data_IF_889384042530
#
_entry.id   IF_889384042530
#
_cell.length_a   1.000
_cell.length_b   1.000
_cell.length_c   1.000
_cell.angle_alpha   90.00
_cell.angle_beta   90.00
_cell.angle_gamma   90.00
#
_symmetry.space_group_name_H-M   'P 1'
#
loop_
_entity.id
_entity.type
_entity.pdbx_description
1 polymer ?
#
# COMPACT_ATOMS: atom_id res chain seq x y z
N UNK A 1 -52.39 50.76 13.92
CA UNK A 1 -53.43 50.83 14.16
C UNK A 1 -54.34 50.18 13.39
N UNK A 2 -55.17 48.87 13.22
CA UNK A 2 -56.29 48.22 13.26
C UNK A 2 -56.87 48.62 11.99
N UNK A 3 -57.45 46.92 12.17
CA UNK A 3 -58.79 46.94 11.11
C UNK A 3 -59.11 47.30 9.76
N UNK A 4 -59.82 46.56 9.05
CA UNK A 4 -60.63 45.01 9.34
C UNK A 4 -60.86 45.02 8.04
N UNK A 5 -61.70 43.36 7.96
CA UNK A 5 -62.05 42.20 6.69
C UNK A 5 -63.39 42.69 6.77
N UNK A 6 -63.83 42.55 5.55
CA UNK A 6 -65.00 41.40 5.66
C UNK A 6 -65.12 40.52 4.18
N UNK A 7 -65.20 38.94 4.44
CA UNK A 7 -66.17 38.22 4.45
C UNK A 7 -66.72 38.59 2.85
N UNK A 8 -67.45 37.23 2.05
CA UNK A 8 -67.41 35.66 2.20
C UNK A 8 -68.32 35.32 1.24
N UNK A 9 -68.24 33.73 0.51
CA UNK A 9 -68.81 33.06 -0.05
C UNK A 9 -70.28 32.90 -0.42
N UNK A 10 -70.29 32.14 -1.74
CA UNK A 10 -70.07 30.38 -0.96
C UNK A 10 -70.19 29.45 -2.40
N UNK A 11 -70.07 28.42 -2.35
CA UNK A 11 -70.88 27.16 -2.78
C UNK A 11 -69.31 26.05 -3.87
N UNK A 12 -69.25 24.65 -3.42
CA UNK A 12 -69.76 23.74 -1.90
C UNK A 12 -69.49 22.37 -2.65
N UNK A 13 -68.33 21.51 -1.99
CA UNK A 13 -68.54 19.97 -1.90
C UNK A 13 -67.71 19.68 -2.64
N UNK A 14 -67.09 18.29 -2.55
CA UNK A 14 -67.10 16.90 -1.37
C UNK A 14 -66.00 16.85 -1.62
N UNK A 15 -64.87 15.74 -0.88
CA UNK A 15 -64.13 15.01 -0.96
C UNK A 15 -64.42 13.59 -2.07
N UNK A 16 -63.30 13.20 -2.64
CA UNK A 16 -62.57 12.17 -2.26
C UNK A 16 -61.45 11.74 -2.22
N UNK A 17 -60.50 11.14 -2.06
CA UNK A 17 -59.41 11.28 -1.77
C UNK A 17 -59.24 9.37 -2.61
N UNK A 18 -58.38 9.82 -3.89
CA UNK A 18 -58.03 8.94 -4.45
C UNK A 18 -56.15 8.71 -4.93
N UNK A 19 -55.62 7.97 -4.44
CA UNK A 19 -54.43 7.33 -4.34
C UNK A 19 -54.09 7.08 -5.95
N UNK A 20 -53.59 7.75 -6.85
CA UNK A 20 -52.88 7.58 -8.05
C UNK A 20 -51.28 6.69 -7.58
N UNK A 21 -51.14 5.69 -8.05
CA UNK A 21 -50.01 5.05 -8.22
C UNK A 21 -49.28 5.56 -9.65
N UNK A 22 -48.08 5.76 -9.84
CA UNK A 22 -47.68 6.10 -11.03
C UNK A 22 -46.41 5.37 -11.44
N UNK A 23 -46.74 4.30 -12.33
CA UNK A 23 -45.21 3.37 -12.34
C UNK A 23 -43.97 4.22 -13.25
N UNK A 24 -42.93 3.13 -13.00
CA UNK A 24 -41.56 3.40 -13.29
C UNK A 24 -41.16 3.79 -15.06
N UNK A 25 -40.27 4.34 -14.96
CA UNK A 25 -39.96 4.93 -16.86
C UNK A 25 -40.61 5.18 -17.33
N UNK A 26 -40.38 6.52 -18.76
CA UNK A 26 -38.92 6.28 -19.18
C UNK A 26 -39.11 8.43 -19.82
N UNK A 27 -37.69 8.73 -19.95
CA UNK A 27 -37.12 9.21 -20.85
C UNK A 27 -37.85 11.15 -21.28
N UNK A 28 -37.37 12.55 -21.22
CA UNK A 28 -36.48 13.34 -22.64
C UNK A 28 -35.61 13.88 -21.88
N UNK A 29 -34.33 14.25 -23.00
CA UNK A 29 -33.17 14.26 -22.74
C UNK A 29 -32.99 16.19 -23.09
N UNK A 30 -32.76 16.69 -22.35
CA UNK A 30 -31.26 17.43 -22.34
C UNK A 30 -30.22 17.40 -22.36
N UNK A 31 -29.67 17.01 -23.49
CA UNK A 31 -28.14 17.11 -23.45
C UNK A 31 -27.32 18.23 -23.96
N UNK A 32 -27.09 19.51 -23.00
CA UNK A 32 -25.83 20.50 -22.84
C UNK A 32 -24.89 19.77 -23.11
N UNK A 33 -24.11 18.95 -24.36
CA UNK A 33 -22.73 18.38 -24.51
C UNK A 33 -22.19 19.66 -24.51
N UNK A 34 -21.43 20.25 -23.03
CA UNK A 34 -20.49 21.12 -23.29
C UNK A 34 -19.34 19.59 -23.12
N UNK A 35 -18.56 19.33 -24.79
CA UNK A 35 -17.84 18.60 -24.79
C UNK A 35 -16.44 19.29 -23.89
N UNK A 36 -16.39 19.40 -22.59
CA UNK A 36 -15.22 19.44 -22.30
C UNK A 36 -14.51 17.91 -22.07
N UNK A 37 -13.36 17.86 -23.18
CA UNK A 37 -12.72 16.77 -22.56
C UNK A 37 -12.22 16.15 -21.48
N UNK A 38 -13.28 15.59 -20.92
CA UNK A 38 -13.11 15.39 -19.78
C UNK A 38 -12.02 14.41 -19.79
N UNK A 39 -10.15 14.09 -20.21
CA UNK A 39 -10.14 12.93 -19.66
C UNK A 39 -10.07 12.56 -18.72
N UNK A 40 -10.95 11.74 -17.79
CA UNK A 40 -11.42 11.08 -16.71
C UNK A 40 -9.82 10.78 -16.06
N UNK A 41 -9.06 10.97 -14.67
CA UNK A 41 -8.42 9.55 -14.47
C UNK A 41 -7.75 8.92 -14.55
N UNK A 42 -9.08 7.95 -14.66
CA UNK A 42 -9.21 6.23 -15.51
C UNK A 42 -8.82 6.21 -17.01
N UNK A 43 -9.07 7.18 -17.03
CA UNK A 43 -8.50 7.20 -19.01
C UNK A 43 -6.98 7.70 -19.44
N UNK A 44 -6.71 8.18 -18.47
CA UNK A 44 -5.11 8.38 -18.61
C UNK A 44 -3.97 7.40 -17.41
N UNK A 45 -4.98 6.81 -16.31
CA UNK A 45 -4.53 5.74 -15.85
C UNK A 45 -4.29 4.34 -17.32
N UNK A 46 -4.03 3.89 -17.70
CA UNK A 46 -3.58 2.53 -18.31
C UNK A 46 -4.18 2.05 -17.30
N UNK A 47 -5.23 1.04 -17.46
CA UNK A 47 -5.88 0.22 -16.47
C UNK A 47 -5.13 -1.28 -17.04
N UNK A 48 -4.40 -1.64 -18.29
CA UNK A 48 -3.45 -3.04 -18.66
C UNK A 48 -2.19 -2.54 -18.35
N UNK A 49 -1.49 -1.62 -17.52
CA UNK A 49 0.16 -1.24 -17.28
C UNK A 49 0.69 -1.09 -18.77
N UNK A 50 0.11 -0.86 -19.71
CA UNK A 50 0.78 -0.87 -21.15
C UNK A 50 1.14 0.61 -21.57
N UNK A 51 1.98 2.16 -20.74
CA UNK A 51 1.92 3.47 -20.99
C UNK A 51 2.37 3.94 -22.24
N UNK A 52 3.04 3.02 -22.75
CA UNK A 52 3.60 3.13 -23.89
C UNK A 52 3.10 2.78 -25.27
N UNK A 53 1.45 2.28 -24.87
CA UNK A 53 0.85 1.98 -25.72
C UNK A 53 -0.24 3.28 -26.37
N UNK A 54 -0.58 4.08 -25.07
CA UNK A 54 -1.51 5.03 -24.56
C UNK A 54 -0.58 6.34 -25.28
N UNK A 55 0.73 6.39 -25.39
CA UNK A 55 1.59 7.24 -25.32
C UNK A 55 1.91 7.40 -26.81
N UNK A 56 1.10 6.12 -27.83
CA UNK A 56 2.36 6.49 -28.95
C UNK A 56 3.36 5.88 -28.94
N UNK A 57 4.43 4.87 -28.15
CA UNK A 57 5.84 5.01 -28.25
C UNK A 57 6.58 6.25 -27.24
N UNK A 58 6.04 6.75 -26.27
CA UNK A 58 6.06 7.68 -25.43
C UNK A 58 6.38 9.33 -26.35
N UNK A 59 5.57 9.37 -26.82
CA UNK A 59 5.09 10.91 -27.61
C UNK A 59 6.90 11.22 -27.87
N UNK A 60 7.69 10.35 -28.23
CA UNK A 60 8.71 10.92 -28.53
C UNK A 60 10.22 11.50 -27.56
N UNK A 61 9.44 11.25 -26.39
CA UNK A 61 10.22 11.79 -25.17
C UNK A 61 11.12 11.17 -24.55
N UNK A 62 11.25 9.76 -25.24
CA UNK A 62 11.91 8.13 -24.28
C UNK A 62 11.87 7.03 -25.10
N UNK A 63 11.96 6.19 -24.60
CA UNK A 63 12.66 4.28 -24.74
C UNK A 63 11.27 4.17 -24.20
N UNK A 64 9.98 3.39 -25.11
CA UNK A 64 9.31 2.61 -24.57
C UNK A 64 10.24 1.07 -24.03
N UNK A 65 10.50 0.70 -23.16
CA UNK A 65 10.60 -0.36 -22.44
C UNK A 65 9.46 -1.52 -22.66
N UNK A 66 10.06 -2.27 -23.44
CA UNK A 66 9.38 -3.83 -23.49
C UNK A 66 9.26 -4.52 -22.82
N UNK A 67 9.50 -4.55 -21.76
CA UNK A 67 9.16 -5.71 -20.82
C UNK A 67 8.14 -4.90 -19.80
N UNK A 68 8.54 -3.83 -18.91
CA UNK A 68 7.67 -2.86 -17.77
C UNK A 68 6.51 -1.89 -18.72
N UNK A 69 6.97 -1.91 -20.25
CA UNK A 69 5.79 -1.34 -20.66
C UNK A 69 5.79 0.00 -20.47
N UNK A 70 6.65 0.92 -19.91
CA UNK A 70 6.93 1.74 -19.44
C UNK A 70 7.75 3.06 -20.26
N UNK A 71 7.73 3.91 -19.85
CA UNK A 71 8.19 5.06 -20.77
C UNK A 71 9.22 5.64 -20.02
N UNK A 72 10.37 5.76 -20.52
CA UNK A 72 12.06 6.40 -19.04
C UNK A 72 12.58 7.52 -20.19
N UNK A 73 12.94 8.34 -19.93
CA UNK A 73 14.04 9.14 -20.60
C UNK A 73 15.34 8.30 -21.34
N UNK A 74 15.84 8.93 -21.99
CA UNK A 74 17.19 8.73 -22.65
C UNK A 74 18.15 9.62 -21.94
N UNK A 75 19.15 9.24 -21.11
CA UNK A 75 20.07 9.94 -20.59
C UNK A 75 20.62 10.09 -21.92
N UNK A 76 21.10 12.15 -21.93
CA UNK A 76 21.83 12.88 -23.29
C UNK A 76 23.13 12.80 -22.46
N UNK A 77 23.66 12.58 -21.02
CA UNK A 77 25.30 12.42 -20.88
C UNK A 77 25.57 11.47 -19.51
N UNK A 78 26.17 11.46 -18.78
CA UNK A 78 26.70 10.64 -17.87
C UNK A 78 26.12 11.37 -16.65
N UNK A 79 25.91 13.13 -17.03
CA UNK A 79 25.23 13.50 -15.88
C UNK A 79 24.21 14.07 -15.89
N UNK A 80 23.21 13.43 -16.65
CA UNK A 80 22.39 14.35 -17.66
C UNK A 80 21.48 12.92 -17.80
N UNK A 81 20.86 12.30 -17.06
CA UNK A 81 19.62 11.39 -16.82
C UNK A 81 18.81 11.91 -17.75
N UNK A 82 17.74 12.64 -17.65
CA UNK A 82 16.82 13.07 -18.07
C UNK A 82 16.47 14.66 -18.14
N UNK A 83 16.03 15.45 -19.37
CA UNK A 83 15.70 17.16 -19.51
C UNK A 83 14.31 17.12 -18.77
N UNK A 84 14.50 18.26 -18.43
CA UNK A 84 13.09 18.96 -18.22
C UNK A 84 11.96 19.18 -18.56
N UNK A 85 10.73 18.44 -18.94
CA UNK A 85 10.29 17.61 -19.40
C UNK A 85 8.97 18.29 -19.54
N UNK A 86 7.49 18.74 -19.65
CA UNK A 86 6.05 18.87 -19.44
C UNK A 86 5.76 17.59 -18.41
N UNK A 87 5.23 17.94 -17.51
CA UNK A 87 4.72 16.67 -16.51
C UNK A 87 5.41 15.63 -16.03
N UNK A 88 6.75 16.49 -16.25
CA UNK A 88 7.88 14.90 -16.06
C UNK A 88 7.96 14.16 -16.67
N UNK A 89 7.07 14.11 -18.11
CA UNK A 89 6.71 12.64 -18.71
C UNK A 89 5.91 11.60 -18.52
N UNK A 90 5.74 11.66 -16.98
CA UNK A 90 4.89 11.07 -16.27
C UNK A 90 3.32 11.48 -15.98
N UNK A 91 2.58 12.43 -17.33
CA UNK A 91 1.59 12.79 -17.37
C UNK A 91 1.18 13.41 -18.65
N UNK A 92 0.32 13.92 -18.75
CA UNK A 92 -0.52 14.46 -19.60
C UNK A 92 -0.57 16.28 -19.34
N UNK A 93 -0.33 17.19 -20.16
CA UNK A 93 -0.98 18.51 -19.49
C UNK A 93 -2.07 19.14 -20.21
N UNK A 94 -2.72 18.94 -19.64
CA UNK A 94 -4.05 19.67 -19.96
C UNK A 94 -3.74 21.19 -20.65
N UNK A 95 -4.13 21.50 -21.69
CA UNK A 95 -3.79 22.71 -22.27
C UNK A 95 -4.90 23.78 -21.71
N UNK A 96 -5.99 23.11 -21.24
CA UNK A 96 -7.08 24.27 -21.05
C UNK A 96 -7.12 24.66 -19.55
N UNK A 97 -6.62 24.01 -18.73
CA UNK A 97 -6.60 24.63 -16.80
C UNK A 97 -4.89 24.76 -16.89
N UNK A 98 -4.27 24.32 -17.84
CA UNK A 98 -2.57 24.28 -17.25
C UNK A 98 -2.18 23.44 -16.25
N UNK A 99 -3.02 22.50 -16.17
CA UNK A 99 -2.48 21.31 -15.11
C UNK A 99 -2.16 20.22 -15.44
N UNK A 100 -0.81 19.24 -14.98
CA UNK A 100 -0.70 18.07 -15.44
C UNK A 100 -1.50 16.94 -14.69
N UNK A 101 -2.20 15.95 -15.70
CA UNK A 101 -3.36 15.10 -15.39
C UNK A 101 -1.83 13.45 -15.14
N UNK A 102 -1.74 13.25 -14.28
CA UNK A 102 -0.48 11.88 -13.49
C UNK A 102 -0.75 10.37 -14.21
N UNK A 103 -0.11 10.04 -14.74
CA UNK A 103 -0.36 8.42 -15.11
C UNK A 103 -0.54 7.82 -13.79
N UNK A 104 -1.16 6.36 -14.12
CA UNK A 104 -0.67 5.65 -12.11
C UNK A 104 0.46 5.48 -12.15
N UNK A 105 0.64 5.75 -10.75
CA UNK A 105 1.91 5.44 -10.14
C UNK A 105 2.67 7.23 -10.03
N UNK A 106 2.32 7.78 -10.30
CA UNK A 106 2.77 9.25 -9.88
C UNK A 106 1.74 10.54 -10.02
N UNK A 107 2.78 11.17 -9.30
CA UNK A 107 1.52 12.30 -8.49
C UNK A 107 2.36 13.88 -8.43
N UNK A 108 1.70 14.53 -8.14
CA UNK A 108 2.75 15.88 -7.51
C UNK A 108 2.55 17.28 -8.92
N UNK A 109 2.06 18.54 -8.82
CA UNK A 109 1.48 19.50 -9.90
C UNK A 109 2.40 19.23 -11.61
N UNK A 110 3.28 18.43 -11.47
CA UNK A 110 3.91 18.36 -12.83
C UNK A 110 4.23 16.66 -12.79
N UNK A 111 3.58 15.61 -12.06
CA UNK A 111 3.62 14.27 -11.81
C UNK A 111 5.13 14.30 -11.70
N UNK A 112 5.66 14.47 -10.92
CA UNK A 112 7.18 14.73 -9.97
C UNK A 112 7.57 13.46 -9.49
N UNK A 113 6.54 13.30 -8.93
CA UNK A 113 6.76 12.20 -7.58
C UNK A 113 6.02 10.61 -7.94
N UNK A 114 7.08 9.74 -7.34
CA UNK A 114 5.86 8.54 -7.35
C UNK A 114 4.93 8.48 -5.95
N UNK A 115 3.71 7.50 -6.41
CA UNK A 115 3.00 7.03 -5.40
C UNK A 115 3.47 5.76 -4.89
N UNK A 116 3.05 5.45 -3.16
CA UNK A 116 3.52 4.08 -2.92
C UNK A 116 2.04 3.86 -3.79
N UNK A 117 2.64 2.46 -3.62
CA UNK A 117 1.85 1.03 -4.42
C UNK A 117 0.79 0.69 -3.35
N UNK A 118 -0.48 0.77 -3.74
CA UNK A 118 -1.73 0.51 -3.22
C UNK A 118 -1.82 1.51 -2.16
N UNK A 119 -0.96 2.34 -1.92
CA UNK A 119 -0.79 3.37 -0.66
C UNK A 119 -0.91 2.28 0.73
N UNK A 120 0.21 1.80 0.17
CA UNK A 120 0.66 0.86 1.34
C UNK A 120 -0.08 0.28 1.82
N UNK A 121 -1.15 -0.50 1.62
CA UNK A 121 -2.00 -1.24 1.81
C UNK A 121 -3.18 -0.62 2.85
N UNK A 122 -2.88 0.56 3.72
CA UNK A 122 -3.17 0.78 4.95
C UNK A 122 -2.83 0.10 5.62
N UNK A 123 -1.84 -0.50 5.53
CA UNK A 123 -0.52 -0.97 6.52
C UNK A 123 1.17 -0.59 6.43
N UNK A 124 1.44 0.69 6.61
CA UNK A 124 2.34 1.30 6.18
C UNK A 124 2.12 2.74 5.91
N UNK A 125 3.82 4.09 6.30
CA UNK A 125 3.69 5.07 6.01
C UNK A 125 4.58 4.83 4.62
N UNK A 126 3.83 5.80 3.74
CA UNK A 126 4.34 6.68 2.06
C UNK A 126 5.58 7.45 2.48
N UNK A 127 6.93 7.05 2.36
CA UNK A 127 7.55 7.60 2.77
C UNK A 127 8.68 8.22 1.42
N UNK A 128 9.32 9.34 1.44
CA UNK A 128 10.43 9.87 0.21
C UNK A 128 11.87 8.65 0.52
N UNK A 129 12.33 8.47 -0.37
CA UNK A 129 13.80 8.51 -0.30
C UNK A 129 14.72 9.51 1.24
N UNK A 130 14.25 10.43 1.08
CA UNK A 130 15.12 10.91 1.97
C UNK A 130 14.77 10.81 3.62
N UNK A 131 13.14 10.82 3.86
CA UNK A 131 12.98 10.16 5.04
C UNK A 131 13.14 8.78 4.93
N UNK A 132 13.22 7.99 4.08
CA UNK A 132 13.13 6.50 4.68
C UNK A 132 14.47 6.28 5.09
N UNK A 133 15.89 6.96 4.67
CA UNK A 133 17.20 7.10 4.85
C UNK A 133 17.34 7.50 6.56
N UNK A 134 16.32 8.08 6.56
CA UNK A 134 16.55 8.61 8.39
C UNK A 134 16.09 7.47 9.17
N UNK A 135 15.18 6.24 8.89
CA UNK A 135 14.28 6.09 9.64
C UNK A 135 15.50 4.08 9.73
N UNK A 136 16.01 4.34 11.20
CA UNK A 136 16.69 2.72 11.15
C UNK A 136 15.65 1.52 11.69
N UNK A 137 14.46 1.53 11.27
CA UNK A 137 13.43 0.60 10.99
C UNK A 137 12.75 0.01 9.75
N UNK A 138 13.26 0.94 8.88
CA UNK A 138 13.17 0.36 7.23
C UNK A 138 13.47 -0.64 6.81
N UNK A 139 13.29 -1.25 5.89
CA UNK A 139 13.95 -2.55 5.48
C UNK A 139 14.29 -1.65 3.97
N UNK A 140 15.76 -2.40 4.05
CA UNK A 140 16.24 -3.17 4.65
C UNK A 140 16.72 -2.26 5.86
N UNK A 141 16.94 -2.78 6.77
CA UNK A 141 17.55 -2.45 8.19
C UNK A 141 18.35 -1.39 7.99
N UNK A 142 19.06 -0.28 8.81
CA UNK A 142 20.50 0.18 8.38
C UNK A 142 20.57 1.47 9.56
N UNK A 143 21.82 1.57 10.43
CA UNK A 143 22.13 2.77 10.53
C UNK A 143 21.60 4.12 10.10
N UNK A 144 20.86 4.92 10.66
CA UNK A 144 20.10 6.37 10.05
C UNK A 144 20.98 7.06 9.32
N UNK A 145 20.83 7.53 8.21
CA UNK A 145 21.69 8.09 7.45
C UNK A 145 21.25 9.42 6.76
N UNK A 146 21.51 9.93 5.91
CA UNK A 146 20.61 11.24 5.29
C UNK A 146 20.76 11.39 3.88
N UNK A 147 19.77 11.04 3.38
CA UNK A 147 19.57 11.35 1.77
C UNK A 147 18.50 12.03 1.63
N UNK A 148 19.86 13.80 1.71
CA UNK A 148 20.18 14.86 1.68
C UNK A 148 20.91 15.95 0.80
N UNK A 149 20.48 17.00 0.52
CA UNK A 149 21.42 17.98 -0.42
C UNK A 149 20.87 19.19 -1.17
N UNK A 150 22.00 19.09 -2.11
CA UNK A 150 21.50 20.40 -3.13
C UNK A 150 20.07 19.31 -3.80
N UNK A 151 19.33 19.90 -4.33
CA UNK A 151 18.01 18.96 -5.00
C UNK A 151 18.26 19.14 -6.97
N UNK A 152 18.80 20.11 -7.29
CA UNK A 152 19.00 20.75 -8.66
C UNK A 152 20.70 19.57 -8.73
N UNK A 153 21.32 19.29 -7.93
CA UNK A 153 22.41 18.42 -8.57
C UNK A 153 23.02 16.97 -7.78
N UNK A 154 22.68 16.79 -6.19
CA UNK A 154 23.39 15.44 -6.38
C UNK A 154 22.36 14.76 -5.55
N UNK A 155 20.73 15.25 -5.08
CA UNK A 155 20.24 14.43 -4.43
C UNK A 155 18.72 15.06 -4.95
N UNK A 156 18.36 15.04 -6.04
CA UNK A 156 17.30 15.70 -7.17
C UNK A 156 15.87 14.93 -7.16
N UNK A 157 16.37 13.58 -6.42
CA UNK A 157 15.33 12.17 -6.48
C UNK A 157 15.00 12.17 -5.09
N UNK A 158 15.57 12.64 -4.25
CA UNK A 158 15.28 13.08 -2.61
C UNK A 158 13.68 12.84 -1.71
N UNK A 159 13.08 13.76 -3.16
CA UNK A 159 11.43 13.89 -2.26
C UNK A 159 10.96 13.30 -3.64
N UNK A 160 11.30 12.67 -5.05
CA UNK A 160 10.40 12.37 -5.88
C UNK A 160 10.37 10.61 -5.89
N UNK A 161 11.21 10.25 -5.26
CA UNK A 161 11.07 8.48 -5.12
C UNK A 161 10.04 8.01 -3.91
N UNK A 162 9.25 7.14 -4.07
CA UNK A 162 8.23 7.08 -2.58
C UNK A 162 8.28 5.67 -2.26
N UNK A 163 8.63 4.92 -1.24
CA UNK A 163 8.48 3.40 -0.99
C UNK A 163 7.15 3.39 0.09
N UNK A 164 7.13 2.02 0.46
CA UNK A 164 6.07 1.89 2.13
C UNK A 164 7.34 1.59 2.63
N UNK A 165 7.12 2.65 4.33
CA UNK A 165 7.31 1.83 5.47
C UNK A 165 6.44 1.16 5.92
N UNK A 166 6.69 -0.43 6.26
CA UNK A 166 5.40 -1.26 6.52
C UNK A 166 5.20 -1.19 8.09
N UNK A 167 4.03 -0.73 9.07
CA UNK A 167 3.79 -1.02 10.22
C UNK A 167 3.90 -2.66 10.87
N UNK A 168 4.42 -2.23 11.96
CA UNK A 168 4.88 -3.62 12.76
C UNK A 168 3.85 -3.36 14.46
N UNK A 169 3.37 -3.94 15.11
CA UNK A 169 3.30 -4.34 16.09
C UNK A 169 4.14 -4.23 17.46
N UNK A 170 5.01 -5.03 17.01
CA UNK A 170 6.73 -5.12 17.74
C UNK A 170 7.41 -4.18 17.07
N UNK A 171 8.39 -4.29 18.32
CA UNK A 171 9.67 -3.30 17.55
C UNK A 171 10.67 -4.13 16.60
N UNK A 172 10.60 -3.02 15.63
CA UNK A 172 11.56 -3.75 14.47
C UNK A 172 13.14 -2.62 14.86
N UNK A 173 13.94 -3.82 14.67
CA UNK A 173 15.55 -3.44 14.58
C UNK A 173 16.68 -4.54 14.88
N UNK A 174 17.76 -4.17 15.33
CA UNK A 174 18.91 -4.63 15.65
C UNK A 174 19.13 -5.46 17.47
N UNK A 175 18.72 -4.53 17.94
CA UNK A 175 18.29 -4.25 19.57
C UNK A 175 18.13 -5.70 19.96
N UNK A 176 18.32 -5.74 21.26
CA UNK A 176 17.91 -7.23 22.21
C UNK A 176 16.16 -6.91 22.04
N UNK A 177 15.42 -8.29 21.91
CA UNK A 177 13.93 -8.51 22.37
C UNK A 177 13.66 -7.76 20.77
N UNK A 178 14.19 -6.69 20.37
CA UNK A 178 13.57 -6.53 18.69
C UNK A 178 13.63 -7.44 17.81
N UNK A 179 12.55 -7.61 16.67
CA UNK A 179 12.84 -7.84 15.73
C UNK A 179 13.66 -7.22 13.89
N UNK A 180 14.17 -8.74 13.40
CA UNK A 180 14.50 -7.71 12.07
C UNK A 180 13.78 -7.59 10.77
N UNK A 181 12.75 -8.07 11.22
CA UNK A 181 11.55 -7.88 10.37
C UNK A 181 9.92 -7.82 10.43
N UNK A 182 9.46 -6.54 9.76
CA UNK A 182 8.28 -5.86 9.83
C UNK A 182 7.22 -6.89 10.45
N UNK A 183 5.97 -6.59 10.75
CA UNK A 183 5.24 -7.37 10.74
C UNK A 183 4.22 -7.30 9.74
N UNK A 184 3.90 -5.91 8.80
CA UNK A 184 3.64 -6.21 7.75
C UNK A 184 4.90 -5.84 6.62
N UNK A 185 4.98 -6.73 5.06
CA UNK A 185 6.22 -6.48 4.46
C UNK A 185 5.67 -6.73 3.27
N UNK A 186 6.40 -6.60 2.07
CA UNK A 186 6.32 -6.29 0.41
C UNK A 186 6.06 -4.97 0.22
N UNK A 187 6.03 -4.41 -1.40
CA UNK A 187 6.53 -3.36 -1.60
C UNK A 187 5.57 -2.15 -1.38
N UNK A 188 4.36 -2.93 -0.76
CA UNK A 188 2.55 -2.32 -0.67
C UNK A 188 2.01 -2.87 0.38
N UNK A 189 2.96 -2.64 1.60
CA UNK A 189 2.48 -3.88 2.71
C UNK A 189 1.52 -4.51 2.67
N UNK A 190 0.74 -5.55 1.74
CA UNK A 190 0.17 -6.25 1.71
C UNK A 190 0.20 -7.72 1.83
N UNK A 191 1.42 -8.07 2.78
CA UNK A 191 1.86 -9.26 3.34
C UNK A 191 2.09 -9.07 4.72
N UNK A 192 1.92 -10.33 6.30
CA UNK A 192 1.98 -9.67 7.05
C UNK A 192 2.34 -11.04 7.64
N UNK A 193 3.39 -11.05 8.54
CA UNK A 193 4.14 -12.29 9.29
C UNK A 193 3.62 -12.11 11.00
N UNK A 194 4.26 -13.31 11.55
CA UNK A 194 3.13 -13.84 12.88
C UNK A 194 4.13 -12.60 13.80
N UNK A 195 3.72 -12.52 14.84
CA UNK A 195 4.31 -12.25 16.06
C UNK A 195 5.00 -13.63 16.55
N UNK A 196 6.19 -13.59 17.61
CA UNK A 196 6.51 -14.03 18.00
C UNK A 196 5.49 -14.63 19.02
N UNK A 197 5.34 -16.27 19.41
CA UNK A 197 4.72 -16.94 20.22
C UNK A 197 5.17 -16.64 21.82
N UNK A 198 4.52 -14.97 22.50
CA UNK A 198 4.54 -14.53 23.39
C UNK A 198 3.46 -14.88 23.83
N UNK A 199 2.77 -16.00 24.10
CA UNK A 199 1.55 -16.21 24.85
C UNK A 199 0.45 -15.04 24.82
N UNK A 200 -0.61 -15.65 23.83
CA UNK A 200 -1.66 -14.97 23.70
C UNK A 200 -2.72 -16.15 24.65
N UNK A 201 -1.98 -16.81 25.96
CA UNK A 201 -2.86 -17.79 26.67
C UNK A 201 -3.30 -16.53 28.22
N UNK A 202 -2.74 -15.53 27.81
CA UNK A 202 -2.68 -14.95 28.91
C UNK A 202 -4.17 -13.68 28.99
N UNK A 203 -4.47 -13.40 27.90
CA UNK A 203 -5.97 -12.86 27.68
C UNK A 203 -6.81 -12.94 26.59
N UNK A 204 -7.34 -14.51 26.40
CA UNK A 204 -8.55 -14.78 25.53
C UNK A 204 -9.28 -15.92 26.59
N UNK A 205 -9.45 -15.48 27.87
CA UNK A 205 -10.38 -15.86 28.77
C UNK A 205 -11.20 -14.73 29.08
N UNK A 206 -11.31 -14.18 28.76
CA UNK A 206 -12.14 -12.53 28.73
C UNK A 206 -12.88 -11.93 27.36
N UNK A 207 -12.68 -12.45 26.02
CA UNK A 207 -12.61 -11.89 25.04
C UNK A 207 -14.20 -12.54 24.19
N UNK A 208 -15.22 -12.05 24.16
CA UNK A 208 -16.34 -12.95 23.17
C UNK A 208 -15.81 -13.29 22.31
N UNK A 209 -16.95 -14.43 21.89
CA UNK A 209 -16.50 -15.03 20.61
C UNK A 209 -17.03 -14.16 18.93
N UNK A 210 -17.54 -12.89 18.92
CA UNK A 210 -17.16 -11.89 18.25
C UNK A 210 -15.63 -11.22 18.11
N UNK A 211 -15.21 -11.02 19.59
CA UNK A 211 -13.53 -10.89 19.35
C UNK A 211 -12.21 -11.72 19.09
N UNK A 212 -12.63 -12.78 18.87
CA UNK A 212 -11.44 -13.78 18.28
C UNK A 212 -11.64 -13.56 17.19
N UNK A 213 -12.84 -12.85 16.43
CA UNK A 213 -12.21 -12.89 14.76
C UNK A 213 -11.69 -11.67 14.56
N UNK A 214 -11.10 -10.59 15.45
CA UNK A 214 -10.72 -9.56 15.12
C UNK A 214 -8.95 -9.93 15.21
N UNK A 215 -8.33 -11.03 15.45
CA UNK A 215 -6.67 -10.88 14.86
C UNK A 215 -6.18 -11.08 13.65
N UNK A 216 -6.05 -10.32 13.30
CA UNK A 216 -5.37 -10.70 11.45
C UNK A 216 -4.50 -11.58 11.86
N UNK A 217 -4.73 -12.51 10.31
CA UNK A 217 -4.03 -13.92 10.43
C UNK A 217 -3.32 -14.22 9.90
N UNK A 218 -2.20 -14.41 10.65
CA UNK A 218 -0.44 -14.89 10.60
C UNK A 218 -0.13 -15.65 10.77
N UNK A 219 1.09 -16.01 9.76
CA UNK A 219 1.69 -17.31 9.77
C UNK A 219 3.09 -17.37 11.53
N UNK A 220 2.72 -18.21 12.02
CA UNK A 220 3.21 -18.41 13.18
C UNK A 220 4.64 -18.09 13.15
N UNK A 221 5.40 -18.47 14.13
CA UNK A 221 7.02 -18.38 13.55
C UNK A 221 7.16 -19.35 14.70
N UNK A 222 8.67 -19.94 14.53
CA UNK A 222 9.04 -20.93 15.32
C UNK A 222 10.14 -21.63 15.02
N UNK A 223 11.24 -21.88 16.69
CA UNK A 223 12.17 -22.43 16.05
C UNK A 223 12.17 -24.04 15.06
N UNK A 224 13.40 -24.40 14.62
CA UNK A 224 13.31 -25.58 13.59
C UNK A 224 13.72 -26.95 14.52
N UNK A 225 12.61 -28.09 14.84
CA UNK A 225 13.09 -29.00 15.69
C UNK A 225 14.00 -29.83 15.15
N UNK A 226 14.75 -30.16 14.10
CA UNK A 226 15.60 -30.40 12.86
C UNK A 226 16.80 -30.23 13.52
N UNK A 227 17.12 -29.06 13.56
CA UNK A 227 18.12 -28.45 13.77
C UNK A 227 18.88 -28.49 15.24
N UNK A 228 20.19 -27.84 15.38
CA UNK A 228 20.67 -27.74 16.44
C UNK A 228 20.76 -26.33 16.78
N UNK A 229 20.61 -25.24 15.84
CA UNK A 229 20.80 -23.90 16.04
C UNK A 229 19.45 -23.33 15.77
N UNK A 230 19.18 -22.03 17.13
CA UNK A 230 17.89 -21.70 17.32
C UNK A 230 17.26 -20.88 15.91
N UNK A 231 17.14 -21.08 15.11
CA UNK A 231 16.43 -20.15 14.22
C UNK A 231 16.04 -18.62 14.68
N UNK A 232 15.37 -18.31 15.35
CA UNK A 232 14.69 -17.53 15.95
C UNK A 232 15.43 -16.71 16.96
N UNK A 233 16.97 -17.28 17.22
CA UNK A 233 17.81 -16.45 17.71
C UNK A 233 18.78 -15.42 16.53
N UNK A 234 18.76 -14.30 16.33
CA UNK A 234 19.19 -13.30 15.04
C UNK A 234 20.24 -12.77 15.86
N UNK A 235 21.01 -12.83 17.12
CA UNK A 235 22.32 -12.67 17.85
C UNK A 235 23.46 -13.37 16.84
N UNK A 236 23.93 -12.43 16.33
CA UNK A 236 25.22 -12.33 15.24
C UNK A 236 24.82 -12.49 13.87
N UNK A 237 23.38 -12.32 14.25
CA UNK A 237 23.00 -12.85 11.90
C UNK A 237 22.69 -11.27 11.73
N UNK A 238 23.61 -11.20 10.06
CA UNK A 238 22.89 -10.22 9.48
C UNK A 238 21.57 -9.90 9.06
N UNK A 239 20.89 -9.14 9.19
CA UNK A 239 19.97 -8.78 8.76
C UNK A 239 19.66 -8.72 6.88
N UNK A 240 18.64 -9.30 6.70
CA UNK A 240 18.47 -9.61 5.00
C UNK A 240 18.24 -8.31 4.68
N UNK A 241 18.99 -7.82 3.72
CA UNK A 241 19.07 -6.70 3.04
C UNK A 241 20.28 -5.91 3.72
N UNK A 242 20.43 -6.17 4.60
CA UNK A 242 21.43 -4.90 5.29
C UNK A 242 23.06 -5.05 5.86
N UNK A 243 23.64 -4.63 5.81
CA UNK A 243 24.67 -4.18 6.46
C UNK A 243 25.21 -4.54 8.06
N UNK A 244 23.89 -4.43 8.76
CA UNK A 244 23.80 -4.33 10.54
C UNK A 244 23.36 -5.94 10.79
N UNK A 245 23.84 -6.16 12.26
CA UNK A 245 24.02 -7.61 12.86
C UNK A 245 23.34 -7.70 13.97
N UNK A 246 22.63 -8.00 14.19
CA UNK A 246 21.51 -8.55 15.53
C UNK A 246 22.55 -8.69 16.57
N UNK A 247 22.20 -7.56 18.00
CA UNK A 247 22.93 -7.93 19.00
C UNK A 247 22.39 -8.96 20.10
N UNK A 248 23.00 -9.37 20.51
CA UNK A 248 22.62 -10.69 21.72
C UNK A 248 21.02 -10.29 22.44
N UNK A 249 20.41 -11.20 22.30
CA UNK A 249 19.23 -11.11 22.36
C UNK A 249 17.72 -10.79 21.20
N UNK A 250 18.44 -10.37 19.76
CA UNK A 250 17.22 -10.08 18.87
C UNK A 250 16.86 -11.25 18.03
N UNK A 251 15.64 -10.93 17.50
CA UNK A 251 14.98 -11.99 17.47
C UNK A 251 14.70 -11.75 15.76
N UNK A 252 14.72 -12.73 15.02
CA UNK A 252 14.50 -13.70 13.61
C UNK A 252 13.08 -14.09 13.37
N UNK A 253 12.27 -13.55 12.43
CA UNK A 253 10.78 -14.45 12.23
C UNK A 253 11.17 -15.15 11.36
N UNK A 254 10.66 -16.78 11.54
CA UNK A 254 10.61 -17.76 11.04
C UNK A 254 9.20 -18.24 10.76
N UNK A 255 9.08 -18.62 9.29
CA UNK A 255 7.86 -18.61 8.99
C UNK A 255 7.27 -20.01 9.42
N UNK A 256 6.54 -20.68 9.99
CA UNK A 256 6.19 -22.24 9.96
C UNK A 256 7.41 -23.35 10.28
N UNK A 257 8.42 -22.28 11.36
CA UNK A 257 9.37 -23.43 11.69
C UNK A 257 10.44 -23.97 10.42
N UNK A 258 10.23 -23.23 9.39
CA UNK A 258 10.46 -23.83 8.40
C UNK A 258 10.31 -25.43 7.62
N UNK A 259 9.30 -26.08 8.53
CA UNK A 259 8.39 -27.17 8.80
C UNK A 259 7.15 -27.35 8.23
N UNK A 260 6.81 -25.79 7.66
CA UNK A 260 5.57 -26.13 7.06
C UNK A 260 5.04 -24.59 5.93
N UNK A 261 4.28 -25.25 5.17
CA UNK A 261 4.27 -23.83 3.91
C UNK A 261 2.80 -22.58 4.93
N UNK A 262 3.15 -21.36 4.58
CA UNK A 262 2.19 -20.01 5.07
C UNK A 262 1.36 -20.45 4.16
N UNK A 263 0.17 -19.97 4.17
CA UNK A 263 -0.88 -19.33 3.37
C UNK A 263 -0.92 -18.03 4.38
N UNK A 264 -0.43 -16.97 3.17
CA UNK A 264 -0.07 -15.71 3.66
C UNK A 264 -1.46 -14.95 3.63
N UNK A 265 -2.36 -15.71 3.37
CA UNK A 265 -4.23 -14.83 3.42
C UNK A 265 -5.22 -15.35 4.30
N UNK A 266 -4.35 -16.51 5.09
CA UNK A 266 -5.27 -17.02 6.23
C UNK A 266 -4.41 -17.31 7.37
N UNK A 267 -2.86 -17.02 6.89
CA UNK A 267 -1.99 -17.38 8.21
C UNK A 267 -1.78 -18.23 8.49
N UNK A 268 -2.33 -19.18 7.95
CA UNK A 268 -2.54 -20.66 8.68
C UNK A 268 -1.24 -21.25 7.96
N UNK A 269 -0.70 -22.26 9.18
CA UNK A 269 0.89 -23.68 8.39
C UNK A 269 0.10 -24.31 8.25
N UNK A 270 0.79 -24.99 6.91
CA UNK A 270 0.20 -26.17 6.11
C UNK A 270 1.35 -27.06 6.64
N UNK A 271 1.56 -27.61 8.21
CA UNK A 271 2.63 -28.44 8.17
C UNK A 271 3.13 -29.70 7.59
N UNK A 272 4.86 -29.49 7.31
CA UNK A 272 4.92 -31.20 6.74
C UNK A 272 4.98 -32.18 7.63
N UNK A 273 4.85 -33.13 6.74
CA UNK A 273 4.61 -34.83 7.02
C UNK A 273 6.03 -34.86 8.60
N UNK A 274 5.16 -35.63 9.22
CA UNK A 274 6.13 -35.66 10.60
C UNK A 274 6.07 -34.11 11.93
N UNK A 275 5.24 -33.07 11.36
CA UNK A 275 5.73 -31.91 12.51
C UNK A 275 4.01 -31.31 12.45
N UNK A 276 4.12 -30.72 13.66
CA UNK A 276 2.61 -30.19 14.02
C UNK A 276 2.78 -29.14 15.11
N UNK A 277 1.77 -28.54 15.23
CA UNK A 277 1.17 -27.47 16.19
C UNK A 277 1.34 -26.07 14.78
N UNK A 278 0.67 -25.38 15.89
CA UNK A 278 0.48 -23.83 14.77
C UNK A 278 1.73 -23.07 14.50
N UNK A 279 2.76 -23.26 14.89
CA UNK A 279 4.11 -23.23 13.83
C UNK A 279 4.73 -24.19 13.41
N UNK A 280 4.36 -25.57 13.11
CA UNK A 280 5.04 -26.66 12.78
C UNK A 280 6.57 -26.48 13.61
N UNK A 281 6.57 -26.30 14.63
CA UNK A 281 8.10 -26.42 15.51
C UNK A 281 8.15 -27.51 16.56
N UNK A 282 6.67 -28.57 16.43
CA UNK A 282 6.63 -29.88 17.41
C UNK A 282 6.70 -31.22 16.53
N UNK A 283 8.00 -32.46 16.88
CA UNK A 283 7.93 -33.17 15.98
C UNK A 283 6.76 -34.63 16.55
N UNK A 284 5.96 -34.61 15.99
CA UNK A 284 4.60 -35.62 16.27
C UNK A 284 5.32 -36.76 16.57
N UNK A 285 5.31 -37.19 17.70
CA UNK A 285 5.55 -38.44 18.40
C UNK A 285 4.95 -39.47 17.14
N UNK A 286 5.98 -39.91 16.29
CA UNK A 286 5.27 -41.47 15.19
C UNK A 286 4.94 -42.60 15.89
N UNK A 287 3.78 -42.55 15.80
CA UNK A 287 3.94 -44.40 16.52
C UNK A 287 4.38 -45.41 15.06
#
# INVERSE_FOLDING_TARGET
MRLDSPRRAPGGGVMTSQLIWLPYAAVHWVLLQSASWQVTRAQLGVPTGNLCAALSNCNGRGRCDALTKTCAGIPSSATTAHPSTECSSAGVCDRSSGTCICYYGYEGSACQRSTCPNSCSGHGQCLSMREMAAITSAFPLSPASTYGGDVTATTWDQDRIYGCLCDSSWAVGLAAGQSQLSQWFGADCSRSKCSFARDLSVSLQYLTASMRMAVAVRCPSGDDPMTSVDETDCSGVLAEGDVGTGVSGNLCHVDCANRGICDYSSGECACFAGFYGSNCASLSPVN
#
